data_IF_066900177377
#
_entry.id   IF_066900177377
#
_cell.length_a   1.000
_cell.length_b   1.000
_cell.length_c   1.000
_cell.angle_alpha   90.00
_cell.angle_beta   90.00
_cell.angle_gamma   90.00
#
_symmetry.space_group_name_H-M   'P 1'
#
loop_
_entity.id
_entity.type
_entity.pdbx_description
1 polymer ?
#
# COMPACT_ATOMS: atom_id res chain seq x y z
N UNK A 1 8.54 -7.26 -8.25
CA UNK A 1 8.87 -6.26 -9.01
C UNK A 1 10.55 -6.63 -9.25
N UNK A 2 11.21 -6.56 -10.33
CA UNK A 2 12.49 -6.69 -10.25
C UNK A 2 13.03 -5.56 -9.59
N UNK A 3 14.32 -6.24 -8.52
CA UNK A 3 15.11 -5.25 -7.88
C UNK A 3 15.70 -3.83 -8.57
N UNK A 4 16.23 -4.25 -9.74
CA UNK A 4 17.00 -3.36 -10.96
C UNK A 4 15.87 -2.37 -10.76
N UNK A 5 14.41 -2.18 -10.85
CA UNK A 5 13.65 -1.43 -11.36
C UNK A 5 13.56 -0.73 -9.56
N UNK A 6 13.73 -1.33 -8.51
CA UNK A 6 13.87 -0.15 -7.63
C UNK A 6 15.19 0.14 -7.03
N UNK A 7 16.11 0.10 -7.65
CA UNK A 7 17.38 1.11 -7.69
C UNK A 7 17.39 1.92 -8.54
N UNK A 8 16.50 1.83 -9.24
CA UNK A 8 16.34 3.49 -10.33
C UNK A 8 15.44 4.69 -9.67
N UNK A 9 14.78 4.19 -9.21
CA UNK A 9 13.89 5.23 -8.26
C UNK A 9 14.59 6.36 -7.51
N UNK A 10 14.52 7.59 -7.28
CA UNK A 10 14.21 8.67 -7.17
C UNK A 10 14.37 8.91 -5.81
N UNK A 11 15.59 7.74 -4.95
CA UNK A 11 15.78 7.72 -3.59
C UNK A 11 16.09 9.24 -3.03
N UNK A 12 16.76 9.80 -3.42
CA UNK A 12 17.14 11.57 -3.33
C UNK A 12 15.93 12.18 -2.75
N UNK A 13 14.98 11.99 -3.51
CA UNK A 13 13.90 13.17 -2.94
C UNK A 13 12.39 12.07 -2.04
N UNK A 14 12.95 10.54 -2.05
CA UNK A 14 12.22 9.88 -1.24
C UNK A 14 11.92 10.27 0.29
N UNK A 15 11.05 10.42 1.10
CA UNK A 15 10.56 10.60 2.55
C UNK A 15 9.83 9.54 2.97
N UNK A 16 9.79 9.82 4.21
CA UNK A 16 9.03 8.44 5.02
C UNK A 16 7.64 9.59 5.87
N UNK A 17 6.41 9.16 5.76
CA UNK A 17 5.24 9.57 6.48
C UNK A 17 5.47 8.57 7.53
N UNK A 18 5.28 9.04 8.29
CA UNK A 18 4.58 8.17 10.07
C UNK A 18 3.50 8.68 9.45
N UNK A 19 2.71 7.75 9.84
CA UNK A 19 0.92 7.81 9.65
C UNK A 19 0.52 6.28 11.09
N UNK A 20 1.11 6.44 11.64
CA UNK A 20 0.31 5.61 13.07
C UNK A 20 -0.79 6.10 13.73
N UNK A 21 -0.66 7.82 13.79
CA UNK A 21 -2.15 8.23 14.25
C UNK A 21 -3.26 7.85 13.25
N UNK A 22 -3.31 7.75 12.02
CA UNK A 22 -4.30 7.43 11.60
C UNK A 22 -4.78 5.95 10.79
N UNK A 23 -3.66 5.20 11.26
CA UNK A 23 -3.16 3.71 10.94
C UNK A 23 -4.71 3.11 11.08
N UNK A 24 -5.27 2.93 11.82
CA UNK A 24 -6.27 2.40 12.06
C UNK A 24 -7.63 2.67 10.90
N UNK A 25 -7.51 3.73 10.70
CA UNK A 25 -8.47 4.32 9.25
C UNK A 25 -8.22 3.66 8.50
N UNK A 26 -6.54 3.76 7.95
CA UNK A 26 -5.97 2.38 7.00
C UNK A 26 -6.33 1.53 7.11
N UNK A 27 -5.92 1.00 8.06
CA UNK A 27 -6.44 -0.40 8.54
C UNK A 27 -7.94 -1.05 8.15
N UNK A 28 -9.20 -0.57 8.63
CA UNK A 28 -10.86 -0.37 8.34
C UNK A 28 -11.01 -0.20 7.25
N UNK A 29 -10.49 0.50 6.45
CA UNK A 29 -10.36 0.94 4.70
C UNK A 29 -9.90 -0.25 4.32
N UNK A 30 -8.81 -0.96 4.40
CA UNK A 30 -8.19 -2.00 4.03
C UNK A 30 -9.07 -3.31 3.87
N UNK A 31 -9.65 -3.36 5.05
CA UNK A 31 -10.89 -4.11 5.65
C UNK A 31 -12.33 -4.46 4.97
N UNK A 32 -12.56 -2.88 4.73
CA UNK A 32 -14.00 -3.18 3.97
C UNK A 32 -13.84 -3.52 2.03
N UNK A 33 -12.03 -2.94 1.84
CA UNK A 33 -11.91 -3.08 0.67
C UNK A 33 -11.19 -4.62 0.07
N UNK A 34 -10.58 -5.42 0.90
CA UNK A 34 -10.27 -6.87 0.70
C UNK A 34 -11.69 -7.79 1.03
N UNK A 35 -12.49 -7.40 1.78
CA UNK A 35 -13.61 -8.04 2.22
C UNK A 35 -14.98 -7.60 1.40
N UNK A 36 -15.11 -7.03 0.44
CA UNK A 36 -15.76 -6.36 -0.90
C UNK A 36 -16.18 -7.55 -1.40
N UNK A 37 -17.34 -8.29 -1.40
CA UNK A 37 -17.93 -9.37 -2.13
C UNK A 37 -18.74 -8.98 -3.85
N UNK A 38 -18.29 -9.74 -4.77
CA UNK A 38 -19.35 -9.36 -5.98
C UNK A 38 -20.30 -10.14 -5.61
N UNK A 39 -21.80 -9.47 -6.73
CA UNK A 39 -22.56 -10.45 -6.33
C UNK A 39 -22.58 -12.05 -6.68
N UNK A 40 -21.63 -12.51 -7.29
CA UNK A 40 -21.53 -13.62 -7.26
C UNK A 40 -20.88 -13.86 -6.21
N UNK A 41 -20.42 -13.40 -4.85
CA UNK A 41 -19.73 -14.20 -3.38
C UNK A 41 -18.12 -14.06 -3.47
N UNK A 42 -17.62 -13.78 -4.99
CA UNK A 42 -16.31 -13.42 -4.94
C UNK A 42 -15.93 -12.34 -4.46
N UNK A 43 -14.62 -12.42 -3.99
CA UNK A 43 -13.77 -10.81 -3.93
C UNK A 43 -13.51 -9.98 -5.02
N UNK A 44 -14.18 -8.77 -5.18
CA UNK A 44 -13.58 -7.89 -5.71
C UNK A 44 -12.08 -7.79 -6.67
N UNK A 45 -11.49 -7.95 -5.61
CA UNK A 45 -9.88 -7.23 -5.69
C UNK A 45 -9.49 -8.84 -6.02
N UNK A 46 -10.18 -9.78 -5.98
CA UNK A 46 -9.41 -11.34 -6.01
C UNK A 46 -8.47 -12.09 -5.09
N UNK A 47 -7.59 -12.69 -5.43
CA UNK A 47 -6.57 -12.73 -4.78
C UNK A 47 -4.91 -11.85 -4.84
N UNK A 48 -4.73 -10.95 -3.80
CA UNK A 48 -3.36 -10.67 -3.43
C UNK A 48 -2.34 -11.03 -3.04
N UNK A 49 -0.92 -11.53 -3.11
CA UNK A 49 0.30 -12.05 -2.60
C UNK A 49 0.49 -11.37 -1.77
N UNK A 50 0.41 -12.00 -0.59
CA UNK A 50 1.05 -11.38 1.17
C UNK A 50 1.74 -11.03 1.16
N UNK A 51 2.46 -10.07 0.08
CA UNK A 51 3.88 -9.26 0.32
C UNK A 51 3.12 -7.88 0.00
N UNK A 52 2.09 -7.68 -0.79
CA UNK A 52 1.45 -6.21 -0.95
C UNK A 52 0.91 -6.42 0.24
N UNK A 53 -0.02 -6.97 1.09
CA UNK A 53 -0.93 -6.87 2.16
C UNK A 53 0.43 -6.26 3.32
N UNK A 54 0.97 -6.92 3.59
CA UNK A 54 2.01 -6.75 4.51
C UNK A 54 3.00 -5.17 4.45
N UNK A 55 3.04 -4.96 2.94
CA UNK A 55 3.18 -3.52 2.31
C UNK A 55 2.42 -2.83 3.02
N UNK A 56 0.69 -2.88 2.26
CA UNK A 56 -0.27 -1.79 3.04
C UNK A 56 -0.17 -2.20 4.29
N UNK A 57 0.26 -2.88 5.49
CA UNK A 57 -0.04 -3.01 6.55
C UNK A 57 1.15 -1.74 7.24
N UNK A 58 2.40 -1.84 6.67
CA UNK A 58 3.15 -0.64 6.84
C UNK A 58 2.80 0.84 7.67
N UNK A 59 2.88 0.72 8.67
CA UNK A 59 2.97 2.45 9.74
C UNK A 59 3.40 3.42 8.61
N UNK A 60 4.16 3.02 7.97
CA UNK A 60 5.31 4.59 7.32
C UNK A 60 4.40 4.20 5.95
N UNK A 61 4.64 5.46 5.14
CA UNK A 61 4.23 5.53 3.53
C UNK A 61 5.77 6.33 3.01
N UNK A 62 5.98 5.65 2.04
CA UNK A 62 7.00 5.89 1.12
C UNK A 62 5.93 7.15 0.07
N UNK A 63 6.97 8.14 -0.13
CA UNK A 63 6.68 8.99 -1.19
C UNK A 63 7.80 9.72 -1.79
N UNK A 64 7.59 10.81 -2.74
CA UNK A 64 8.89 11.28 -3.20
C UNK A 64 8.10 12.58 -3.51
N UNK A 65 8.72 13.35 -2.81
CA UNK A 65 8.32 14.86 -3.09
C UNK A 65 8.88 14.95 -5.02
N UNK A 66 7.48 15.89 -5.02
CA UNK A 66 7.85 16.27 -6.49
C UNK A 66 8.76 17.71 -6.55
N UNK A 67 9.95 18.27 -7.75
CA UNK A 67 10.43 19.05 -7.19
C UNK A 67 10.06 19.71 -8.74
N UNK A 68 9.42 20.29 -8.79
CA UNK A 68 8.94 21.34 -9.87
C UNK A 68 10.03 22.81 -9.95
#
# INVERSE_FOLDING_TARGET
>A
MPLRKAWRCDWKNARLLDISDVYEKKRRAMDIYLQALAPCGAPWVGRLPRQFLKAFEWRRELYFRVTV
#
